data_IF_153640715761
#
_entry.id   IF_153640715761
#
_cell.length_a   1.000
_cell.length_b   1.000
_cell.length_c   1.000
_cell.angle_alpha   90.00
_cell.angle_beta   90.00
_cell.angle_gamma   90.00
#
_symmetry.space_group_name_H-M   'P 1'
#
loop_
_entity.id
_entity.type
_entity.pdbx_description
1 polymer ?
#
# COMPACT_ATOMS: atom_id res chain seq x y z
N UNK A 1 -16.12 -9.08 -44.68
CA UNK A 1 -15.37 -9.25 -43.21
C UNK A 1 -13.87 -8.72 -44.20
N UNK A 2 -13.32 -9.70 -45.03
CA UNK A 2 -12.26 -9.52 -45.38
C UNK A 2 -11.86 -7.54 -46.00
N UNK A 3 -12.66 -6.74 -46.17
CA UNK A 3 -12.68 -5.20 -46.40
C UNK A 3 -12.50 -4.53 -44.93
N UNK A 4 -12.91 -5.23 -43.52
CA UNK A 4 -12.91 -4.78 -42.55
C UNK A 4 -11.38 -5.01 -42.33
N UNK A 5 -11.01 -6.39 -41.88
CA UNK A 5 -9.76 -6.94 -42.53
C UNK A 5 -8.37 -5.79 -42.32
N UNK A 6 -8.54 -5.60 -43.76
CA UNK A 6 -7.76 -4.90 -44.56
C UNK A 6 -7.59 -3.32 -44.13
N UNK A 7 -8.59 -2.77 -43.93
CA UNK A 7 -9.04 -1.61 -43.41
C UNK A 7 -8.20 -1.08 -41.81
N UNK A 8 -8.45 -2.25 -41.45
CA UNK A 8 -7.65 -2.39 -39.97
C UNK A 8 -6.51 -2.07 -40.13
N UNK A 9 -5.74 -3.70 -40.79
CA UNK A 9 -4.33 -3.81 -40.72
C UNK A 9 -3.69 -2.21 -41.45
N UNK A 10 -4.30 -1.58 -42.54
CA UNK A 10 -3.94 -0.31 -42.85
C UNK A 10 -4.09 0.71 -41.65
N UNK A 11 -4.88 0.79 -40.81
CA UNK A 11 -4.82 1.54 -39.75
C UNK A 11 -3.51 0.98 -38.49
N UNK A 12 -3.49 0.32 -38.66
CA UNK A 12 -2.48 -0.06 -37.49
C UNK A 12 -1.16 0.08 -38.02
N UNK A 13 -0.76 -0.10 -39.43
CA UNK A 13 0.42 0.07 -40.20
C UNK A 13 0.31 1.82 -39.79
N UNK A 14 -0.68 2.35 -40.26
CA UNK A 14 -0.12 3.81 -40.50
C UNK A 14 0.19 4.40 -38.57
N UNK A 15 -0.99 3.90 -37.62
CA UNK A 15 -0.30 4.11 -36.26
C UNK A 15 1.06 3.92 -36.31
N UNK A 16 1.56 2.37 -36.57
CA UNK A 16 3.14 2.50 -36.00
C UNK A 16 4.12 3.10 -36.88
N UNK A 17 3.99 3.57 -38.17
CA UNK A 17 4.70 4.13 -38.66
C UNK A 17 4.53 6.13 -38.08
N UNK A 18 3.16 6.22 -37.42
CA UNK A 18 3.38 7.86 -36.92
C UNK A 18 3.51 7.75 -35.48
N UNK A 19 3.54 6.82 -34.82
CA UNK A 19 3.68 6.63 -33.18
C UNK A 19 5.20 5.50 -32.88
N UNK A 20 5.49 5.16 -33.64
CA UNK A 20 6.01 4.26 -33.46
C UNK A 20 6.10 2.64 -33.39
N UNK A 21 6.65 1.54 -33.45
CA UNK A 21 6.63 0.13 -33.27
C UNK A 21 5.80 -0.13 -31.70
N UNK A 22 5.06 -0.70 -31.33
CA UNK A 22 4.36 -1.06 -30.30
C UNK A 22 3.58 0.03 -29.55
N UNK A 23 3.30 0.90 -30.15
CA UNK A 23 1.80 2.11 -30.20
C UNK A 23 0.85 1.75 -29.80
N UNK A 24 0.40 0.28 -31.07
CA UNK A 24 -0.97 -0.57 -30.88
C UNK A 24 -0.04 -1.97 -30.65
N UNK A 25 -1.04 -2.88 -29.62
CA UNK A 25 -0.49 -3.94 -29.85
C UNK A 25 -1.84 -4.52 -29.80
N UNK A 26 -2.31 -6.07 -29.95
CA UNK A 26 -3.09 -7.13 -29.72
C UNK A 26 -3.21 -7.75 -28.23
N UNK A 27 -3.64 -7.65 -27.14
CA UNK A 27 -3.43 -8.21 -25.42
C UNK A 27 -3.10 -9.42 -26.15
N UNK A 28 -3.51 -10.25 -26.40
CA UNK A 28 -3.13 -11.90 -26.59
C UNK A 28 -1.93 -12.23 -27.74
N UNK A 29 -1.50 -11.04 -28.27
CA UNK A 29 -0.14 -10.94 -28.49
C UNK A 29 0.91 -10.62 -27.81
N UNK A 30 0.95 -9.98 -26.38
CA UNK A 30 1.70 -9.50 -25.48
C UNK A 30 2.23 -11.10 -24.88
N UNK A 31 3.34 -10.90 -25.33
CA UNK A 31 4.23 -12.51 -24.86
C UNK A 31 4.67 -12.95 -23.63
N UNK A 32 3.92 -11.98 -22.51
CA UNK A 32 3.60 -11.84 -21.73
C UNK A 32 2.07 -11.78 -20.98
N UNK A 33 1.70 -12.36 -20.17
CA UNK A 33 0.85 -12.11 -18.96
C UNK A 33 1.71 -11.77 -17.99
N UNK A 34 2.05 -10.27 -18.19
CA UNK A 34 2.98 -9.66 -17.32
C UNK A 34 2.58 -9.56 -16.14
N UNK A 35 3.32 -10.57 -15.38
CA UNK A 35 3.19 -10.52 -13.64
C UNK A 35 3.53 -9.31 -13.43
N UNK A 36 2.98 -8.19 -12.65
CA UNK A 36 3.05 -7.04 -12.06
C UNK A 36 3.92 -7.41 -11.15
N UNK A 37 5.01 -6.58 -11.13
CA UNK A 37 5.97 -7.13 -10.05
C UNK A 37 5.48 -6.07 -9.02
N UNK A 38 5.74 -6.71 -7.79
CA UNK A 38 5.37 -6.43 -6.50
C UNK A 38 6.30 -5.96 -5.50
N UNK A 39 6.25 -5.44 -4.48
CA UNK A 39 6.73 -4.61 -3.64
C UNK A 39 5.98 -5.10 -2.29
N UNK A 40 6.69 -6.37 -1.59
CA UNK A 40 6.23 -6.70 -0.15
C UNK A 40 5.63 -5.55 0.78
N UNK A 41 4.83 -5.42 1.42
CA UNK A 41 4.11 -4.81 2.74
C UNK A 41 4.64 -4.23 4.20
N UNK A 42 5.64 -6.10 3.93
CA UNK A 42 5.87 -6.73 5.21
C UNK A 42 5.09 -7.24 6.05
N UNK A 43 3.80 -7.32 5.59
CA UNK A 43 3.06 -8.22 6.17
C UNK A 43 2.39 -9.26 5.14
N UNK A 44 2.64 -10.36 5.51
CA UNK A 44 2.10 -11.70 5.05
C UNK A 44 0.58 -11.71 4.24
N UNK A 45 -0.40 -11.39 5.28
CA UNK A 45 -1.93 -11.28 5.24
C UNK A 45 -2.20 -10.40 4.68
N UNK A 46 -1.58 -9.31 4.05
CA UNK A 46 -1.92 -7.93 3.44
C UNK A 46 -1.36 -7.93 1.98
N UNK A 47 -0.04 -8.90 1.88
CA UNK A 47 0.52 -9.19 0.36
C UNK A 47 -0.34 -10.44 0.09
N UNK A 48 -0.63 -11.23 0.84
CA UNK A 48 -1.84 -12.68 0.09
C UNK A 48 -3.01 -11.85 -0.48
N UNK A 49 -3.79 -10.77 0.41
CA UNK A 49 -4.74 -9.97 0.20
C UNK A 49 -5.05 -9.38 -1.06
N UNK A 50 -3.56 -8.41 -1.72
CA UNK A 50 -3.46 -7.76 -2.79
C UNK A 50 -3.67 -8.79 -3.40
N UNK A 51 -3.16 -9.62 -3.59
CA UNK A 51 -3.61 -11.04 -4.69
C UNK A 51 -2.72 -11.45 -5.58
N UNK A 52 -1.21 -10.27 -5.58
CA UNK A 52 0.16 -10.48 -6.46
C UNK A 52 1.16 -10.09 -5.65
N UNK A 53 1.14 -10.57 -4.33
CA UNK A 53 1.90 -10.75 -3.47
C UNK A 53 3.11 -9.30 -2.93
N UNK A 54 1.88 -8.31 -2.83
CA UNK A 54 2.65 -7.23 -2.15
C UNK A 54 1.74 -5.95 -3.01
N UNK A 55 2.13 -4.56 -3.26
CA UNK A 55 1.69 -3.32 -3.88
C UNK A 55 2.18 -3.24 -5.33
N UNK A 56 1.49 -3.04 -6.35
CA UNK A 56 2.04 -3.34 -7.45
C UNK A 56 3.12 -2.28 -8.03
N UNK A 57 3.83 -2.00 -8.47
CA UNK A 57 5.24 -1.57 -9.14
C UNK A 57 4.90 -0.94 -10.41
N UNK A 58 4.85 0.64 -11.01
CA UNK A 58 4.34 0.92 -11.78
C UNK A 58 3.18 2.07 -11.19
N UNK A 59 2.68 1.62 -10.06
CA UNK A 59 1.69 2.45 -9.96
C UNK A 59 1.36 3.49 -8.89
N UNK A 60 0.20 4.17 -8.21
CA UNK A 60 0.00 5.13 -7.60
C UNK A 60 -1.02 4.17 -6.61
N UNK A 61 -0.80 4.33 -5.27
CA UNK A 61 -1.20 3.84 -3.91
C UNK A 61 -1.38 4.84 -3.18
N UNK A 62 -2.63 4.61 -2.38
CA UNK A 62 -3.24 6.10 -1.33
C UNK A 62 -3.75 4.58 0.04
N UNK A 63 -3.03 5.24 1.11
CA UNK A 63 -2.84 4.66 1.91
C UNK A 63 -3.62 5.80 3.15
N UNK A 64 -5.12 5.60 4.23
CA UNK A 64 -5.58 6.43 4.55
C UNK A 64 -6.20 5.80 5.84
N UNK A 65 -6.60 6.59 6.75
CA UNK A 65 -7.01 6.04 8.31
C UNK A 65 -7.09 7.41 9.20
N UNK A 66 -7.41 6.95 10.32
CA UNK A 66 -7.50 8.14 11.58
C UNK A 66 -5.93 8.44 11.94
N UNK A 67 -5.61 9.12 12.50
CA UNK A 67 -4.11 9.59 13.19
C UNK A 67 -4.01 8.60 14.32
N UNK A 68 -2.69 8.15 13.96
CA UNK A 68 -2.10 6.53 14.69
C UNK A 68 -2.66 5.71 14.54
N UNK A 69 -3.41 5.30 13.39
CA UNK A 69 -3.44 3.94 13.02
C UNK A 69 -2.60 3.33 11.76
N UNK A 70 -1.59 3.36 11.87
CA UNK A 70 -0.22 2.67 11.53
C UNK A 70 -0.04 3.15 9.90
N UNK A 71 -0.15 4.29 9.79
CA UNK A 71 0.31 4.50 7.62
C UNK A 71 1.06 4.49 7.74
N UNK A 72 1.91 5.25 8.57
CA UNK A 72 3.79 5.74 8.76
C UNK A 72 4.30 4.32 8.56
N UNK A 73 4.07 3.55 9.53
CA UNK A 73 4.60 2.42 10.08
C UNK A 73 4.55 1.40 8.82
N UNK A 74 2.79 1.10 8.08
CA UNK A 74 3.30 0.60 6.48
C UNK A 74 3.83 0.67 5.89
N UNK A 75 3.81 2.32 5.47
CA UNK A 75 4.52 3.09 4.54
C UNK A 75 6.28 2.72 4.58
N UNK A 76 6.75 3.18 5.98
CA UNK A 76 8.09 2.56 6.25
C UNK A 76 8.40 0.93 5.89
N UNK A 77 7.48 0.05 6.15
CA UNK A 77 8.19 -1.23 5.91
C UNK A 77 7.78 -1.52 4.50
N UNK A 78 6.91 -1.17 3.45
CA UNK A 78 7.24 -1.10 2.47
C UNK A 78 8.46 -0.30 1.96
N UNK A 79 9.30 0.66 2.37
CA UNK A 79 10.43 0.80 2.08
C UNK A 79 11.56 0.32 2.40
N UNK A 80 11.77 -0.17 3.70
CA UNK A 80 12.38 -1.64 4.05
C UNK A 80 11.95 -2.61 3.19
N UNK A 81 11.80 -3.58 3.00
CA UNK A 81 10.85 -4.12 2.02
C UNK A 81 11.68 -4.15 0.72
N UNK A 82 11.79 -3.12 -0.25
CA UNK A 82 12.07 -2.97 -1.37
C UNK A 82 13.78 -2.56 -1.02
N UNK A 83 14.10 -1.61 -0.19
CA UNK A 83 15.97 -1.76 0.37
C UNK A 83 16.38 -3.01 0.08
N UNK A 84 15.75 -3.97 1.32
CA UNK A 84 16.00 -5.12 1.10
C UNK A 84 16.30 -5.97 0.08
N UNK A 85 15.41 -5.76 -0.84
CA UNK A 85 15.71 -6.31 -2.48
C UNK A 85 16.64 -5.38 -3.28
N UNK A 86 17.48 -4.56 -3.01
CA UNK A 86 18.46 -3.55 -3.12
C UNK A 86 17.68 -2.13 -3.90
N UNK A 87 16.54 -2.30 -3.70
CA UNK A 87 15.71 -0.86 -4.42
C UNK A 87 16.24 0.75 -3.89
N UNK A 88 16.37 1.71 -4.45
CA UNK A 88 16.33 2.95 -4.34
C UNK A 88 14.77 3.28 -3.98
N UNK A 89 14.71 4.23 -2.91
CA UNK A 89 13.70 4.72 -1.86
C UNK A 89 14.02 6.06 -1.52
N UNK A 90 12.53 7.26 -2.20
CA UNK A 90 12.63 8.53 -1.05
C UNK A 90 11.48 8.87 -0.88
N UNK A 91 11.87 9.62 0.09
CA UNK A 91 10.41 10.15 1.21
C UNK A 91 10.16 11.42 1.48
N UNK A 92 8.76 11.76 1.00
CA UNK A 92 8.64 13.45 1.19
C UNK A 92 7.69 13.31 2.03
N UNK A 93 8.62 13.93 3.13
CA UNK A 93 8.13 14.34 4.19
C UNK A 93 7.59 16.01 4.37
N UNK A 94 6.29 16.08 4.22
CA UNK A 94 5.66 17.09 4.16
C UNK A 94 5.03 17.74 5.51
N UNK A 95 4.68 16.66 6.85
CA UNK A 95 4.88 16.93 7.53
C UNK A 95 5.67 17.15 8.77
N UNK A 96 6.97 16.98 8.08
CA UNK A 96 7.90 17.30 9.04
C UNK A 96 8.49 16.41 10.36
N UNK A 97 8.04 15.13 10.42
CA UNK A 97 8.13 14.50 11.73
C UNK A 97 8.42 13.33 11.26
N UNK A 98 8.83 12.72 10.12
CA UNK A 98 10.01 11.72 10.08
C UNK A 98 10.99 11.76 11.14
N UNK A 99 11.09 10.16 12.29
CA UNK A 99 11.63 9.95 12.91
C UNK A 99 13.19 9.00 12.59
N UNK A 100 14.44 9.11 12.59
CA UNK A 100 15.15 8.58 11.53
C UNK A 100 15.20 7.16 12.32
N UNK A 101 14.87 7.29 13.99
CA UNK A 101 15.52 6.21 14.88
C UNK A 101 14.20 5.43 14.85
N UNK A 102 12.92 5.54 14.86
CA UNK A 102 12.21 4.74 14.57
C UNK A 102 11.93 4.52 12.87
N UNK A 103 12.65 4.76 11.94
CA UNK A 103 12.36 4.42 10.72
C UNK A 103 13.61 3.16 10.56
N UNK A 104 14.81 3.01 11.71
CA UNK A 104 15.57 2.17 11.44
C UNK A 104 15.31 0.99 12.09
N UNK A 105 14.44 1.65 13.52
CA UNK A 105 13.98 0.38 13.87
C UNK A 105 12.75 -0.80 13.37
N UNK A 106 12.13 -0.11 12.00
CA UNK A 106 11.26 -0.93 11.36
C UNK A 106 12.09 -1.30 10.10
N UNK A 107 13.49 -1.52 9.90
CA UNK A 107 14.53 -2.13 9.29
C UNK A 107 14.94 -1.18 7.95
N UNK A 108 14.36 0.13 8.31
CA UNK A 108 14.81 1.08 6.79
C UNK A 108 16.32 1.41 7.11
N UNK A 109 16.90 1.34 5.84
CA UNK A 109 18.52 1.80 5.73
C UNK A 109 18.55 3.62 5.42
N UNK A 110 18.59 4.22 7.35
CA UNK A 110 17.93 5.32 7.23
C UNK A 110 19.42 6.34 6.01
N UNK A 111 20.42 5.26 5.81
CA UNK A 111 21.61 5.88 5.06
C UNK A 111 21.63 6.17 3.54
N UNK A 112 20.67 5.04 3.02
CA UNK A 112 20.18 5.29 1.68
C UNK A 112 19.12 5.73 1.28
N UNK A 113 18.04 6.09 2.49
CA UNK A 113 16.81 6.60 1.82
C UNK A 113 16.97 8.14 2.12
N UNK A 114 16.46 8.80 0.43
CA UNK A 114 16.76 10.01 0.07
C UNK A 114 15.80 10.89 1.00
N UNK A 115 15.15 11.53 1.90
CA UNK A 115 14.80 12.49 2.04
C UNK A 115 14.47 13.44 1.56
N UNK A 116 13.10 14.11 1.78
CA UNK A 116 12.61 15.25 1.75
C UNK A 116 11.91 15.82 2.07
N UNK A 117 11.96 17.76 2.73
CA UNK A 117 10.80 18.64 3.86
C UNK A 117 10.53 19.52 2.83
N UNK A 118 9.66 19.32 1.56
CA UNK A 118 9.32 20.81 1.30
C UNK A 118 8.46 21.42 1.69
N UNK A 119 8.77 22.63 1.58
CA UNK A 119 8.09 24.27 2.19
C UNK A 119 6.68 23.67 1.53
N UNK A 120 5.85 23.93 -0.06
CA UNK A 120 4.97 24.06 -0.54
C UNK A 120 4.55 22.60 -1.10
N UNK A 121 3.27 22.44 -1.68
CA UNK A 121 2.87 21.24 -2.20
C UNK A 121 3.38 21.15 -3.33
N UNK A 122 3.24 22.30 -4.23
CA UNK A 122 3.96 22.19 -5.37
C UNK A 122 5.40 22.54 -5.36
N UNK A 123 6.46 22.34 -4.55
CA UNK A 123 7.64 22.14 -4.51
C UNK A 123 7.17 20.28 -3.99
N UNK A 124 7.00 19.63 -3.58
CA UNK A 124 6.72 18.72 -3.14
C UNK A 124 6.44 17.39 -4.40
N UNK A 125 5.80 18.02 -4.89
CA UNK A 125 4.87 17.21 -6.24
C UNK A 125 6.13 17.55 -7.11
N UNK A 126 6.58 18.58 -7.28
CA UNK A 126 7.74 18.70 -8.60
C UNK A 126 9.24 17.80 -8.73
N UNK A 127 9.33 18.04 -7.04
CA UNK A 127 10.01 16.72 -6.76
C UNK A 127 10.07 15.40 -6.82
N UNK A 128 8.72 14.96 -6.78
CA UNK A 128 7.99 13.95 -6.74
C UNK A 128 8.30 13.39 -8.42
N UNK A 129 8.12 14.56 -9.10
CA UNK A 129 7.80 14.02 -10.77
C UNK A 129 9.22 14.06 -11.46
N UNK A 130 10.17 14.64 -10.73
CA UNK A 130 11.49 15.05 -10.80
C UNK A 130 12.44 13.46 -10.49
N UNK A 131 12.27 12.69 -9.38
CA UNK A 131 12.80 11.37 -8.98
C UNK A 131 11.70 10.68 -9.67
N UNK A 132 10.50 10.33 -9.71
CA UNK A 132 10.33 9.22 -10.70
C UNK A 132 10.30 9.59 -12.13
N UNK A 133 10.79 10.76 -12.55
CA UNK A 133 11.17 10.90 -14.35
C UNK A 133 12.42 10.44 -14.32
N UNK A 134 13.46 10.33 -13.75
CA UNK A 134 14.42 9.72 -13.17
C UNK A 134 14.71 8.07 -13.69
N UNK A 135 13.52 7.54 -13.44
CA UNK A 135 13.52 6.09 -13.55
C UNK A 135 14.16 5.02 -12.22
N UNK A 136 15.12 5.87 -11.94
CA UNK A 136 16.32 4.84 -11.07
C UNK A 136 15.36 4.83 -9.96
N UNK A 137 13.76 5.10 -9.47
CA UNK A 137 13.47 5.18 -8.06
C UNK A 137 12.64 3.82 -7.86
N UNK A 138 12.89 3.02 -7.39
CA UNK A 138 11.52 1.92 -6.77
C UNK A 138 10.55 2.34 -6.09
N UNK A 139 10.77 2.89 -4.83
CA UNK A 139 9.46 3.45 -4.01
C UNK A 139 9.96 5.07 -3.61
N UNK A 140 8.60 6.08 -3.90
CA UNK A 140 8.24 6.66 -3.50
C UNK A 140 7.43 7.03 -2.51
N UNK A 141 7.70 7.29 -1.43
CA UNK A 141 6.45 7.90 -0.24
C UNK A 141 5.85 9.80 0.07
N UNK A 142 4.99 9.60 -0.11
CA UNK A 142 4.54 11.41 0.20
C UNK A 142 3.52 10.85 1.60
N UNK A 143 4.27 11.89 2.81
CA UNK A 143 3.42 11.82 3.98
C UNK A 143 3.49 13.40 4.43
N UNK A 144 2.46 13.66 4.46
CA UNK A 144 0.95 13.41 3.53
C UNK A 144 0.39 14.06 3.14
N UNK A 145 -0.75 13.87 2.20
CA UNK A 145 -1.13 15.14 1.05
C UNK A 145 -1.72 15.53 1.69
N UNK A 146 -2.43 15.27 3.33
CA UNK A 146 -3.26 16.99 3.88
C UNK A 146 -2.19 17.58 3.97
N UNK A 147 -0.69 17.78 3.98
CA UNK A 147 0.44 18.79 4.45
C UNK A 147 0.19 19.25 2.99
N UNK A 148 -0.09 19.02 2.18
CA UNK A 148 0.11 19.46 0.57
C UNK A 148 -0.32 20.51 0.23
N UNK A 149 -0.26 22.08 1.41
CA UNK A 149 -0.06 23.34 0.95
C UNK A 149 0.11 24.03 -0.18
N UNK A 150 -1.26 24.57 -0.34
CA UNK A 150 -0.59 25.15 -2.07
C UNK A 150 -0.08 26.72 -1.78
N UNK A 151 1.05 26.72 -2.59
CA UNK A 151 2.29 27.98 -2.11
C UNK A 151 1.33 29.35 -2.27
N UNK A 152 0.17 29.90 -2.93
CA UNK A 152 -0.66 30.56 -3.10
C UNK A 152 -1.61 31.24 -1.61
N UNK A 153 -2.06 29.73 -0.99
CA UNK A 153 -2.47 29.79 0.70
C UNK A 153 -1.46 30.01 2.05
N UNK A 154 0.09 29.63 1.42
CA UNK A 154 1.34 29.94 2.35
C UNK A 154 1.05 31.40 2.35
N UNK A 155 1.11 32.08 0.94
CA UNK A 155 1.49 33.82 1.11
C UNK A 155 0.43 34.27 1.22
N UNK A 156 -0.97 33.55 1.49
CA UNK A 156 -2.03 34.66 1.79
C UNK A 156 -2.17 34.52 2.92
N UNK A 157 -3.42 36.13 3.42
CA UNK A 157 -3.76 36.33 4.53
C UNK A 157 -4.25 35.75 5.70
N UNK A 158 -4.42 35.47 6.96
CA UNK A 158 -4.96 34.86 7.74
C UNK A 158 -6.05 34.91 7.63
N UNK A 159 -7.40 33.99 6.96
CA UNK A 159 -8.62 34.20 6.64
C UNK A 159 -8.76 34.26 5.36
N UNK A 160 -8.08 34.41 4.61
CA UNK A 160 -8.53 34.15 3.01
C UNK A 160 -9.01 32.71 2.61
N UNK A 161 -9.62 32.61 1.90
CA UNK A 161 -10.63 31.97 1.18
C UNK A 161 -9.80 31.01 0.36
N UNK A 162 -9.24 29.86 0.32
CA UNK A 162 -8.51 29.25 -0.66
C UNK A 162 -8.95 27.63 -1.43
N UNK A 163 -10.51 27.97 -1.51
CA UNK A 163 -10.94 26.58 -1.85
C UNK A 163 -10.83 25.86 -3.02
N UNK A 164 -10.60 24.62 -2.67
CA UNK A 164 -9.96 23.58 -4.08
C UNK A 164 -8.71 23.94 -4.30
N UNK A 165 -7.79 24.91 -3.90
CA UNK A 165 -6.64 24.90 -4.79
C UNK A 165 -5.64 23.75 -4.43
N UNK A 166 -6.06 22.79 -2.98
CA UNK A 166 -5.24 21.88 -3.17
C UNK A 166 -5.69 20.75 -3.98
N UNK A 167 -7.33 20.65 -4.31
CA UNK A 167 -7.85 19.50 -4.91
C UNK A 167 -7.15 19.94 -6.41
N UNK A 168 -7.13 21.02 -7.10
CA UNK A 168 -6.77 21.23 -8.48
C UNK A 168 -5.15 20.74 -8.53
N UNK A 169 -4.02 21.13 -7.20
CA UNK A 169 -2.68 20.94 -7.57
C UNK A 169 -2.52 19.39 -7.85
N UNK A 170 -3.50 18.91 -6.68
CA UNK A 170 -3.55 16.95 -6.78
C UNK A 170 -3.74 16.76 -8.06
N UNK A 171 -4.78 16.99 -8.43
CA UNK A 171 -5.68 16.70 -9.88
C UNK A 171 -4.79 17.23 -11.30
N UNK A 172 -3.94 18.34 -10.59
CA UNK A 172 -2.84 18.17 -12.20
C UNK A 172 -1.64 17.30 -12.17
N UNK A 173 -1.10 17.74 -10.65
CA UNK A 173 0.51 16.57 -10.30
C UNK A 173 -0.25 15.19 -10.55
N UNK A 174 -0.85 14.31 -10.41
CA UNK A 174 -2.01 13.27 -10.56
C UNK A 174 -1.97 12.78 -11.84
N UNK A 175 -2.39 13.80 -13.00
CA UNK A 175 -2.13 13.85 -14.53
C UNK A 175 -0.76 13.59 -14.89
N UNK A 176 0.43 14.54 -14.73
CA UNK A 176 1.43 14.34 -14.72
C UNK A 176 2.36 12.88 -14.54
N UNK A 177 1.97 12.74 -13.06
CA UNK A 177 2.73 11.83 -12.59
C UNK A 177 2.59 10.25 -13.47
N UNK A 178 1.34 9.60 -12.76
CA UNK A 178 0.53 8.60 -13.67
C UNK A 178 1.15 8.05 -15.12
N UNK A 179 1.39 8.84 -16.09
CA UNK A 179 2.40 7.93 -16.96
C UNK A 179 4.32 8.08 -17.14
N UNK A 180 4.37 8.78 -15.98
CA UNK A 180 6.13 8.70 -15.49
C UNK A 180 6.02 7.58 -14.50
N UNK A 181 5.35 7.46 -13.86
CA UNK A 181 5.19 6.21 -12.79
C UNK A 181 4.96 4.65 -13.45
N UNK A 182 3.99 4.82 -14.93
CA UNK A 182 4.02 3.47 -15.64
C UNK A 182 4.83 3.48 -15.95
N UNK A 183 5.84 4.72 -16.47
CA UNK A 183 6.89 4.42 -17.48
C UNK A 183 8.45 3.37 -16.36
N UNK A 184 8.78 4.29 -15.40
CA UNK A 184 9.72 4.48 -14.72
C UNK A 184 9.59 3.16 -13.74
N UNK A 185 8.49 2.32 -13.80
CA UNK A 185 7.92 0.76 -12.91
C UNK A 185 8.10 1.24 -11.32
N UNK A 186 7.88 2.76 -11.16
CA UNK A 186 8.40 3.27 -9.84
C UNK A 186 6.98 3.42 -8.97
N UNK A 187 6.85 2.59 -7.54
CA UNK A 187 5.48 2.66 -6.37
C UNK A 187 5.47 4.23 -6.38
N UNK A 188 4.45 4.69 -6.09
CA UNK A 188 4.35 5.86 -5.27
C UNK A 188 3.02 5.82 -4.06
N UNK A 189 3.09 5.62 -3.39
CA UNK A 189 2.76 5.97 -1.95
C UNK A 189 2.16 7.04 -1.42
N UNK A 190 0.86 7.46 -1.53
CA UNK A 190 0.25 8.86 -0.66
C UNK A 190 -0.58 8.65 0.46
N UNK A 191 0.45 9.02 1.53
CA UNK A 191 -0.30 8.92 2.86
C UNK A 191 -1.50 10.15 3.06
N UNK A 192 -2.42 9.45 3.33
CA UNK A 192 -3.63 10.78 3.41
C UNK A 192 -4.74 10.22 4.99
N UNK A 193 -5.30 11.71 4.79
CA UNK A 193 -5.89 11.72 6.35
C UNK A 193 -7.56 11.65 5.95
N UNK A 194 -8.11 11.21 7.02
CA UNK A 194 -9.63 11.07 6.77
C UNK A 194 -10.27 12.54 7.56
N UNK A 195 -11.23 13.33 6.93
CA UNK A 195 -11.82 14.00 7.19
C UNK A 195 -13.44 14.12 6.85
N UNK A 196 -14.30 14.90 7.79
CA UNK A 196 -15.68 14.72 8.08
C UNK A 196 -16.29 15.28 6.93
N UNK A 197 -17.19 15.09 5.90
CA UNK A 197 -17.78 15.53 5.12
C UNK A 197 -19.19 16.61 6.48
N UNK A 198 -19.65 17.98 6.25
CA UNK A 198 -20.06 18.33 6.74
C UNK A 198 -22.00 18.65 6.33
N UNK A 199 -22.81 18.12 7.16
CA UNK A 199 -23.79 18.50 6.39
C UNK A 199 -24.63 16.50 5.85
N UNK A 200 -23.59 16.04 5.80
CA UNK A 200 -24.15 14.08 5.30
C UNK A 200 -24.87 13.44 6.34
N UNK A 201 -25.91 13.49 6.25
CA UNK A 201 -26.97 12.74 7.04
C UNK A 201 -27.60 11.47 6.89
N UNK A 202 -27.11 10.96 5.75
CA UNK A 202 -27.02 9.50 5.33
C UNK A 202 -25.63 9.07 4.23
N UNK A 203 -25.45 8.16 3.86
CA UNK A 203 -23.95 6.99 3.90
C UNK A 203 -23.01 7.53 4.91
N UNK A 204 -21.66 7.58 4.04
CA UNK A 204 -20.51 7.97 4.61
C UNK A 204 -20.25 8.52 4.81
N UNK A 205 -19.87 9.64 5.89
CA UNK A 205 -19.24 11.22 5.71
C UNK A 205 -17.63 11.16 5.39
N UNK A 206 -17.58 10.35 6.04
CA UNK A 206 -16.14 10.49 6.06
C UNK A 206 -15.35 10.61 3.91
N UNK A 207 -14.38 11.14 4.30
CA UNK A 207 -13.71 11.99 2.89
C UNK A 207 -11.96 12.03 3.03
N UNK A 208 -11.50 11.47 2.40
CA UNK A 208 -9.87 11.52 2.57
C UNK A 208 -9.40 13.84 1.51
N UNK A 209 -8.07 14.16 2.18
CA UNK A 209 -8.15 15.28 1.63
C UNK A 209 -7.63 15.49 0.36
N UNK A 210 -7.24 16.43 -0.32
CA UNK A 210 -6.64 16.54 -1.25
C UNK A 210 -7.93 16.35 -2.48
N UNK A 211 -9.04 16.68 -2.69
CA UNK A 211 -10.42 15.77 -3.67
C UNK A 211 -10.54 15.02 -4.07
N UNK A 212 -11.30 14.50 -5.20
CA UNK A 212 -11.50 12.88 -5.40
C UNK A 212 -10.27 12.68 -6.21
N UNK A 213 -9.28 13.36 -7.06
CA UNK A 213 -8.29 12.92 -8.07
C UNK A 213 -7.61 11.92 -7.20
N UNK A 214 -7.30 11.61 -6.22
CA UNK A 214 -6.09 10.58 -6.12
C UNK A 214 -7.29 9.24 -5.81
N UNK A 215 -8.55 9.21 -5.22
CA UNK A 215 -9.20 8.06 -5.35
C UNK A 215 -9.46 7.74 -6.68
N UNK A 216 -9.59 8.44 -8.17
CA UNK A 216 -9.39 7.63 -9.42
C UNK A 216 -8.36 7.41 -9.85
N UNK A 217 -7.17 8.04 -9.22
CA UNK A 217 -5.59 7.98 -10.01
C UNK A 217 -4.93 6.91 -9.62
N UNK A 218 -5.60 6.00 -7.88
CA UNK A 218 -4.81 5.33 -7.32
C UNK A 218 -5.25 4.04 -8.14
N UNK A 219 -4.65 3.17 -8.08
CA UNK A 219 -4.66 1.40 -8.47
C UNK A 219 -5.28 0.91 -7.64
N UNK A 220 -4.42 0.80 -6.22
CA UNK A 220 -4.78 0.24 -4.66
C UNK A 220 -5.06 1.25 -4.02
N UNK A 221 -6.47 0.93 -3.46
CA UNK A 221 -6.55 2.12 -2.15
C UNK A 221 -6.75 1.45 -0.92
N UNK A 222 -6.43 1.69 0.22
CA UNK A 222 -6.06 1.18 1.87
C UNK A 222 -6.58 1.79 3.14
N UNK A 223 -7.50 1.41 3.26
CA UNK A 223 -7.91 1.85 4.47
C UNK A 223 -7.34 1.33 5.72
N UNK A 224 -6.99 1.68 6.44
CA UNK A 224 -5.99 1.42 7.70
C UNK A 224 -6.74 2.10 9.33
N UNK A 225 -7.03 1.10 9.97
CA UNK A 225 -7.57 1.16 11.10
C UNK A 225 -7.23 0.50 12.53
N UNK A 226 -7.17 1.33 13.54
CA UNK A 226 -6.80 0.60 14.66
C UNK A 226 -8.28 0.11 15.25
N UNK A 227 -8.20 -1.35 15.87
CA UNK A 227 -9.33 -1.68 16.60
C UNK A 227 -9.24 -2.28 17.52
N UNK A 228 -7.93 -2.19 18.49
CA UNK A 228 -7.81 -3.01 19.58
C UNK A 228 -6.18 -2.41 20.18
N UNK A 229 -6.18 -2.17 21.53
CA UNK A 229 -4.68 -2.31 21.99
C UNK A 229 -3.85 -3.75 22.49
N UNK A 230 -2.91 -3.40 22.66
CA UNK A 230 -2.09 -4.85 22.91
C UNK A 230 -1.24 -4.15 24.01
N UNK A 231 -1.45 -5.03 24.55
CA UNK A 231 -1.45 -4.63 26.32
C UNK A 231 -0.26 -5.95 26.80
N UNK A 232 0.47 -5.84 27.70
CA UNK A 232 1.46 -6.71 28.57
C UNK A 232 1.60 -5.97 29.77
N UNK A 233 0.84 -7.35 30.65
CA UNK A 233 0.43 -6.63 31.96
C UNK A 233 -0.56 -5.24 31.97
N UNK A 234 -0.22 -4.26 32.67
CA UNK A 234 -0.98 -3.23 32.05
C UNK A 234 0.07 -1.49 31.58
N UNK A 235 0.93 -2.05 30.53
CA UNK A 235 1.54 -1.19 29.46
C UNK A 235 0.96 -1.89 28.46
N UNK A 236 0.49 -0.61 27.07
CA UNK A 236 0.08 -1.01 26.24
C UNK A 236 1.76 -0.91 25.13
N UNK A 237 1.43 -1.82 24.61
CA UNK A 237 3.17 -2.57 23.62
C UNK A 237 2.93 -2.05 22.33
N UNK A 238 1.37 -2.03 22.14
CA UNK A 238 1.34 -2.33 20.96
C UNK A 238 -0.21 -1.90 20.39
N UNK A 239 -0.82 -2.17 18.65
CA UNK A 239 -2.00 -2.02 18.33
C UNK A 239 -2.19 -2.56 17.68
N UNK A 240 -3.92 -3.79 17.47
CA UNK A 240 -4.34 -4.48 16.78
C UNK A 240 -4.55 -3.61 15.75
N UNK A 241 -4.14 -3.57 14.65
CA UNK A 241 -4.66 -2.92 13.26
C UNK A 241 -5.40 -3.95 12.22
N UNK A 242 -6.14 -3.05 11.81
CA UNK A 242 -7.28 -3.56 10.73
C UNK A 242 -6.71 -2.87 9.11
N UNK A 243 -6.71 -3.33 8.39
CA UNK A 243 -6.34 -2.94 6.69
C UNK A 243 -7.50 -3.50 6.22
N UNK A 244 -8.35 -2.71 5.34
CA UNK A 244 -9.28 -3.33 4.42
C UNK A 244 -9.14 -2.06 3.17
N UNK A 245 -8.52 -3.34 1.69
CA UNK A 245 -8.40 -3.21 0.46
C UNK A 245 -9.76 -2.61 -0.12
N UNK A 246 -9.95 -1.39 -0.09
CA UNK A 246 -11.06 -0.64 -0.57
C UNK A 246 -10.99 -0.24 -2.23
N UNK A 247 -10.38 -0.04 -2.46
CA UNK A 247 -9.70 -0.54 -4.46
C UNK A 247 -9.11 -1.30 -4.62
N UNK A 248 -8.89 -1.62 -5.58
CA UNK A 248 -7.30 -2.89 -6.30
C UNK A 248 -7.72 -3.00 -7.76
N UNK A 249 -7.29 -2.78 -8.62
CA UNK A 249 -7.03 -2.73 -9.83
C UNK A 249 -6.22 -3.96 -10.69
N UNK A 250 -5.62 -4.55 -9.72
CA UNK A 250 -4.78 -6.14 -10.37
C UNK A 250 -4.98 -6.89 -9.19
N UNK A 251 -6.34 -7.04 -8.51
CA UNK A 251 -7.03 -8.21 -7.76
C UNK A 251 -8.26 -8.08 -7.40
N UNK A 252 -8.94 -8.85 -6.87
CA UNK A 252 -10.13 -8.76 -6.38
C UNK A 252 -10.20 -7.51 -5.12
N UNK A 253 -11.13 -6.39 -5.04
CA UNK A 253 -10.87 -5.92 -4.00
C UNK A 253 -11.96 -6.19 -2.31
N UNK A 254 -12.05 -5.13 -1.38
CA UNK A 254 -12.91 -5.55 -0.52
C UNK A 254 -12.24 -6.74 0.82
N UNK A 255 -11.20 -7.00 0.81
CA UNK A 255 -10.72 -8.16 1.44
C UNK A 255 -10.02 -7.20 2.92
N UNK A 256 -10.09 -7.77 3.98
CA UNK A 256 -9.71 -7.18 5.46
C UNK A 256 -9.14 -8.62 6.24
N UNK A 257 -7.67 -7.51 6.15
CA UNK A 257 -6.42 -8.27 6.95
C UNK A 257 -6.47 -7.60 8.84
N UNK A 258 -6.01 -8.23 9.74
CA UNK A 258 -6.11 -7.80 11.00
C UNK A 258 -4.25 -8.44 11.05
N UNK A 259 -3.67 -7.30 11.66
CA UNK A 259 -2.17 -7.59 12.14
C UNK A 259 -2.08 -7.10 13.22
N UNK A 260 -0.99 -7.09 14.13
CA UNK A 260 -0.31 -6.71 15.35
C UNK A 260 0.79 -5.37 14.84
N UNK A 261 0.60 -4.63 15.33
CA UNK A 261 1.43 -3.39 15.37
C UNK A 261 2.18 -3.26 17.07
N UNK A 262 3.14 -3.65 16.93
CA UNK A 262 4.21 -3.50 18.31
C UNK A 262 4.80 -2.38 17.86
N UNK A 263 4.98 -1.68 19.23
CA UNK A 263 5.85 0.11 19.52
C UNK A 263 7.41 -0.16 19.49
N UNK A 264 7.49 0.16 18.70
CA UNK A 264 9.47 0.07 18.56
C UNK A 264 9.96 -1.18 17.44
N UNK A 265 8.72 -1.79 17.19
CA UNK A 265 9.13 -3.32 16.28
C UNK A 265 8.29 -2.91 14.94
N UNK A 266 7.07 -2.58 14.47
CA UNK A 266 6.65 -2.29 13.79
C UNK A 266 5.47 -4.13 13.65
N UNK A 267 5.13 -4.16 12.55
CA UNK A 267 4.24 -5.02 12.26
C UNK A 267 4.68 -6.70 12.59
N UNK A 268 4.07 -7.10 13.52
CA UNK A 268 4.87 -8.37 14.45
C UNK A 268 4.34 -9.65 13.13
N UNK A 269 5.63 -9.54 12.34
CA UNK A 269 5.64 -10.77 11.09
C UNK A 269 5.57 -12.23 11.85
N UNK A 270 6.39 -12.37 12.80
CA UNK A 270 6.51 -13.81 13.40
C UNK A 270 4.44 -14.11 14.22
N UNK A 271 3.51 -13.24 14.49
CA UNK A 271 2.83 -13.22 14.68
C UNK A 271 1.56 -13.16 13.88
N UNK A 272 1.52 -12.80 12.64
CA UNK A 272 0.86 -12.93 11.37
C UNK A 272 1.40 -14.59 10.93
N UNK A 273 2.60 -14.87 10.82
CA UNK A 273 2.99 -16.73 10.54
C UNK A 273 2.06 -17.35 11.46
N UNK A 274 2.40 -17.25 12.56
CA UNK A 274 1.45 -18.32 13.44
C UNK A 274 -0.01 -17.91 13.11
N UNK A 275 -0.71 -16.80 13.03
CA UNK A 275 -1.90 -16.78 13.31
C UNK A 275 -2.34 -17.27 11.58
N UNK A 276 -1.89 -17.09 10.23
CA UNK A 276 -2.16 -17.40 9.01
C UNK A 276 -1.40 -18.76 8.87
N UNK A 277 -0.51 -19.10 9.70
CA UNK A 277 -0.48 -20.79 10.19
C UNK A 277 -1.35 -21.67 10.45
N UNK A 278 -1.95 -21.26 11.39
CA UNK A 278 -3.09 -21.57 11.99
C UNK A 278 -4.53 -21.59 10.89
N UNK A 279 -4.49 -21.00 10.21
CA UNK A 279 -5.47 -20.69 9.58
C UNK A 279 -5.83 -21.74 8.13
N UNK A 280 -4.14 -21.50 7.28
CA UNK A 280 -4.27 -22.52 6.95
C UNK A 280 -3.69 -24.30 7.07
N UNK A 281 -3.70 -24.42 8.28
CA UNK A 281 -3.68 -25.53 9.17
C UNK A 281 -2.50 -26.13 8.38
N UNK A 282 -1.45 -24.88 8.11
CA UNK A 282 0.34 -24.98 8.20
C UNK A 282 0.70 -25.30 10.16
N UNK A 283 0.27 -24.40 10.73
CA UNK A 283 0.48 -24.66 11.88
C UNK A 283 -0.36 -24.97 12.69
N UNK A 284 -0.27 -26.35 13.63
CA UNK A 284 -1.44 -26.92 14.37
C UNK A 284 -1.58 -26.30 15.75
N UNK A 285 -2.62 -26.08 16.36
CA UNK A 285 -2.73 -25.23 17.49
C UNK A 285 -3.92 -26.54 18.71
N UNK A 286 -3.27 -26.90 19.20
CA UNK A 286 -4.23 -28.01 20.29
C UNK A 286 -4.30 -27.17 21.78
N UNK A 287 -5.41 -26.68 22.34
CA UNK A 287 -5.48 -25.97 23.37
C UNK A 287 -4.35 -24.96 23.53
N UNK A 288 -3.69 -24.83 24.65
CA UNK A 288 -2.54 -23.52 24.38
C UNK A 288 -1.16 -23.80 23.40
N UNK A 289 -1.29 -24.64 22.74
CA UNK A 289 -0.03 -25.48 22.44
C UNK A 289 0.09 -25.22 21.23
N UNK A 290 1.47 -24.41 20.08
CA UNK A 290 1.51 -24.40 19.18
C UNK A 290 2.37 -25.54 18.18
N UNK A 291 2.12 -26.00 17.07
CA UNK A 291 3.13 -26.92 16.70
C UNK A 291 3.69 -27.48 14.94
N UNK A 292 4.60 -27.60 14.69
CA UNK A 292 4.61 -27.47 13.15
C UNK A 292 5.47 -29.00 12.71
N UNK A 293 4.81 -29.41 11.85
CA UNK A 293 5.48 -30.96 11.66
C UNK A 293 5.54 -31.88 12.45
N UNK A 294 4.79 -31.82 13.21
CA UNK A 294 4.64 -32.37 14.92
C UNK A 294 5.56 -31.97 15.95
N UNK A 295 6.58 -31.35 15.73
CA UNK A 295 7.23 -30.80 16.67
C UNK A 295 6.63 -29.34 17.10
N UNK A 296 6.33 -29.44 19.05
CA UNK A 296 6.15 -28.36 19.70
C UNK A 296 6.74 -26.95 19.44
N UNK A 297 6.16 -25.86 18.83
CA UNK A 297 7.44 -24.86 19.01
C UNK A 297 6.67 -23.31 19.69
N UNK A 298 5.58 -24.01 21.00
CA UNK A 298 5.68 -23.02 22.20
C UNK A 298 4.19 -23.73 22.83
N UNK A 299 4.22 -23.01 24.04
CA UNK A 299 3.04 -22.79 24.43
C UNK A 299 2.44 -21.44 24.85
N UNK A 300 1.33 -21.12 24.18
CA UNK A 300 1.24 -19.83 23.51
C UNK A 300 1.76 -18.89 22.81
N UNK A 301 1.05 -18.25 21.97
CA UNK A 301 1.36 -17.14 21.13
C UNK A 301 2.37 -16.46 21.34
N UNK A 302 3.01 -16.08 22.57
CA UNK A 302 4.10 -15.29 22.50
C UNK A 302 5.73 -16.16 22.91
N UNK A 303 5.18 -17.44 23.38
CA UNK A 303 6.25 -18.53 22.97
C UNK A 303 6.27 -19.29 21.79
N UNK A 304 6.26 -19.35 21.19
CA UNK A 304 5.66 -18.95 19.62
C UNK A 304 6.65 -18.54 19.13
N UNK A 305 6.04 -16.89 19.03
CA UNK A 305 7.08 -16.03 18.32
C UNK A 305 8.24 -16.12 18.50
N UNK A 306 8.26 -16.05 19.93
CA UNK A 306 9.97 -16.30 20.39
C UNK A 306 10.90 -17.11 19.97
N UNK A 307 9.74 -18.49 19.71
CA UNK A 307 10.81 -19.71 19.05
C UNK A 307 11.14 -19.43 17.69
N UNK A 308 9.86 -18.89 16.87
CA UNK A 308 10.21 -18.92 15.58
C UNK A 308 11.23 -17.60 15.29
N UNK A 309 11.35 -16.45 16.23
CA UNK A 309 12.53 -15.06 16.17
C UNK A 309 13.71 -16.01 16.03
N UNK A 310 13.91 -17.11 16.80
CA UNK A 310 14.99 -17.33 17.10
C UNK A 310 15.53 -18.61 15.84
N UNK A 311 14.38 -19.08 14.93
CA UNK A 311 14.75 -20.15 14.10
C UNK A 311 13.79 -19.48 12.99
N UNK A 312 14.59 -18.99 12.19
CA UNK A 312 14.61 -18.32 10.89
C UNK A 312 14.14 -19.11 9.89
N UNK A 313 15.01 -20.60 10.09
CA UNK A 313 14.54 -21.49 9.13
C UNK A 313 12.83 -21.64 9.18
N UNK A 314 12.87 -22.18 9.97
CA UNK A 314 11.32 -23.00 10.10
C UNK A 314 10.49 -21.77 9.94
N UNK A 315 10.55 -20.28 10.34
CA UNK A 315 10.00 -19.35 10.01
C UNK A 315 9.37 -19.09 8.47
N UNK A 316 10.87 -19.28 7.97
CA UNK A 316 10.58 -19.15 6.48
C UNK A 316 10.17 -20.41 5.62
N UNK A 317 10.05 -21.92 6.11
CA UNK A 317 9.51 -23.12 5.82
C UNK A 317 7.63 -22.82 5.89
N UNK A 318 7.63 -21.76 6.96
CA UNK A 318 6.22 -22.02 7.54
C UNK A 318 5.30 -20.96 6.47
N UNK A 319 5.85 -19.64 6.18
CA UNK A 319 5.63 -18.31 5.29
C UNK A 319 5.93 -19.00 3.48
N UNK A 320 6.63 -20.04 3.43
CA UNK A 320 6.34 -20.78 1.59
C UNK A 320 5.68 -21.59 1.88
N UNK A 321 4.90 -21.92 2.97
CA UNK A 321 3.98 -22.81 2.98
C UNK A 321 2.73 -22.46 2.96
N UNK A 322 2.76 -21.66 4.00
CA UNK A 322 1.33 -20.39 3.60
C UNK A 322 1.35 -19.56 1.98
N UNK A 323 2.42 -18.88 1.59
CA UNK A 323 2.09 -18.51 0.19
C UNK A 323 1.93 -19.38 -1.12
N UNK A 324 2.22 -20.82 -0.75
CA UNK A 324 1.65 -22.00 -1.27
C UNK A 324 0.30 -22.32 -1.54
N UNK A 325 -0.30 -21.81 0.11
CA UNK A 325 -1.72 -22.09 -0.17
C UNK A 325 -2.65 -21.01 0.14
N UNK A 326 -1.76 -19.94 -0.27
CA UNK A 326 -2.20 -18.43 -0.26
C UNK A 326 -3.52 -18.49 -1.15
N UNK A 327 -4.14 -19.53 -2.04
CA UNK A 327 -4.79 -19.08 -3.16
C UNK A 327 -6.23 -19.21 -2.17
N UNK A 328 -6.42 -20.56 -1.34
CA UNK A 328 -7.49 -20.90 -0.31
C UNK A 328 -7.71 -19.94 0.58
N UNK A 329 -6.51 -19.44 1.69
CA UNK A 329 -6.48 -18.99 2.81
C UNK A 329 -7.70 -17.63 2.10
N UNK A 330 -6.67 -17.02 0.74
CA UNK A 330 -7.74 -15.73 0.24
C UNK A 330 -8.49 -15.86 -0.45
N UNK A 331 -9.43 -16.88 -0.23
CA UNK A 331 -10.60 -17.14 -0.69
C UNK A 331 -11.55 -17.10 0.73
N UNK A 332 -10.70 -17.72 1.88
CA UNK A 332 -11.34 -17.87 2.86
C UNK A 332 -11.67 -16.20 3.81
N UNK A 333 -10.39 -15.25 3.49
CA UNK A 333 -10.07 -14.07 3.86
C UNK A 333 -11.49 -12.97 3.21
N UNK A 334 -12.06 -13.85 2.23
CA UNK A 334 -13.20 -13.08 1.17
C UNK A 334 -14.38 -13.04 2.33
N UNK A 335 -14.89 -14.39 2.22
CA UNK A 335 -15.70 -15.32 2.80
C UNK A 335 -16.04 -14.51 4.50
N UNK A 336 -14.89 -14.03 5.03
CA UNK A 336 -14.77 -13.48 6.16
C UNK A 336 -15.04 -11.99 6.65
N UNK A 337 -15.23 -11.46 5.24
CA UNK A 337 -15.04 -10.32 4.93
C UNK A 337 -16.62 -9.99 4.86
N UNK A 338 -16.97 -9.20 6.14
CA UNK A 338 -18.62 -8.20 5.81
C UNK A 338 -19.13 -7.81 4.29
N UNK A 339 -19.94 -8.15 3.46
CA UNK A 339 -20.23 -7.31 2.28
C UNK A 339 -20.09 -5.76 2.60
N UNK A 340 -19.71 -5.25 1.55
CA UNK A 340 -19.51 -3.87 1.62
C UNK A 340 -20.52 -3.15 1.32
N UNK A 341 -20.95 -1.62 2.11
CA UNK A 341 -22.08 -0.95 2.49
C UNK A 341 -22.61 -1.33 1.04
N UNK A 342 -23.69 -0.57 0.13
CA UNK A 342 -23.91 -0.41 -1.26
C UNK A 342 -23.13 1.13 -1.58
N UNK A 343 -23.51 1.86 -0.73
CA UNK A 343 -22.33 3.31 -0.40
C UNK A 343 -20.85 3.21 -0.99
N UNK A 344 -20.39 2.30 -0.15
CA UNK A 344 -18.93 1.55 -0.82
C UNK A 344 -18.38 1.30 -1.77
N UNK A 345 -19.13 0.35 -2.38
CA UNK A 345 -19.50 0.12 -3.83
C UNK A 345 -19.35 1.40 -5.25
N UNK A 346 -20.29 2.02 -4.85
CA UNK A 346 -19.88 3.47 -5.68
C UNK A 346 -18.86 4.35 -5.69
N UNK A 347 -18.42 4.35 -4.56
CA UNK A 347 -17.13 4.87 -4.31
C UNK A 347 -15.52 4.19 -5.07
N UNK A 348 -15.86 2.83 -5.33
CA UNK A 348 -14.70 2.26 -6.07
C UNK A 348 -14.84 2.00 -7.58
N UNK A 349 -16.09 2.27 -8.05
CA UNK A 349 -16.32 2.51 -9.71
C UNK A 349 -15.62 3.90 -10.28
#
# INVERSE_FOLDING_TARGET
>A
MLDKEKALGAALTQIERTFGKGSIMRLGQCDNAVEIPAISTGSLGLDLALGIGGLPRGRIIEIYGPESSGKTTLALHVVAEAQKKGGSCAYIDAEHAMDPSYAAKLGVNINDLLISQPDTGEQALEIADTLVRSGALDVLVVDSVAALVPKAEIEGEMGDQHMGLQARLMSQALRKLTASVARSNTLIIFINQIRMKIGVMFGNPETTTGGNALKFYASVRIDIRRIGAIKDHEETIGNQTRVKIVKNKVAPPFKTVDFDIIYGEGISKMGELIDLGVKAGVVEKSGSWYSYKGEKIGQGKESAKAFLKSNEKIASEIEAAIRADGGELTQKMILDTPMPAEDEMVEAE
#
